data_IF_462179574237
#
_entry.id   IF_462179574237
#
_cell.length_a   1.000
_cell.length_b   1.000
_cell.length_c   1.000
_cell.angle_alpha   90.00
_cell.angle_beta   90.00
_cell.angle_gamma   90.00
#
_symmetry.space_group_name_H-M   'P 1'
#
loop_
_entity.id
_entity.type
_entity.pdbx_description
1 polymer ?
#
# COMPACT_ATOMS: atom_id res chain seq x y z
N UNK A 1 -4.20 -16.54 -23.96
CA UNK A 1 -2.85 -15.39 -23.22
C UNK A 1 -2.25 -15.48 -21.84
N UNK A 2 -1.03 -15.88 -21.15
CA UNK A 2 -1.35 -16.23 -19.76
C UNK A 2 -0.40 -14.88 -19.41
N UNK A 3 -0.85 -14.34 -18.04
CA UNK A 3 -0.16 -13.38 -17.67
C UNK A 3 -0.40 -13.29 -16.13
N UNK A 4 0.84 -12.72 -15.37
CA UNK A 4 0.22 -12.81 -14.06
C UNK A 4 1.08 -11.14 -13.42
N UNK A 5 -0.91 -11.68 -12.29
CA UNK A 5 -0.77 -10.08 -11.48
C UNK A 5 -0.50 -10.16 -9.91
N UNK A 6 0.19 -9.25 -9.52
CA UNK A 6 0.62 -9.57 -7.87
C UNK A 6 0.08 -8.21 -7.10
N UNK A 7 -0.91 -8.49 -6.85
CA UNK A 7 -2.03 -7.85 -5.56
C UNK A 7 -1.41 -7.58 -4.36
N UNK A 8 -1.46 -6.23 -3.60
CA UNK A 8 -1.04 -5.91 -2.32
C UNK A 8 0.78 -6.64 -2.68
N UNK A 9 1.37 -5.79 -3.91
CA UNK A 9 2.81 -6.12 -4.17
C UNK A 9 3.59 -5.19 -2.85
N UNK A 10 2.88 -4.77 -1.50
CA UNK A 10 4.00 -4.03 -0.47
C UNK A 10 4.11 -5.57 0.48
N UNK A 11 3.57 -6.91 0.31
CA UNK A 11 3.83 -7.30 1.32
C UNK A 11 4.54 -8.33 0.97
N UNK A 12 5.90 -8.14 -0.47
CA UNK A 12 7.09 -8.57 -0.58
C UNK A 12 7.85 -7.97 0.29
N UNK A 13 7.92 -6.95 0.76
CA UNK A 13 8.46 -6.77 1.88
C UNK A 13 8.29 -6.63 3.22
N UNK A 14 8.90 -6.52 4.41
CA UNK A 14 8.55 -7.29 5.65
C UNK A 14 8.23 -6.24 6.32
N UNK A 15 6.96 -5.72 6.42
CA UNK A 15 6.50 -5.14 7.76
C UNK A 15 6.33 -5.86 9.12
N UNK A 16 7.00 -6.11 9.81
CA UNK A 16 7.03 -7.01 11.39
C UNK A 16 6.92 -8.45 11.25
N UNK A 17 6.26 -8.87 12.12
CA UNK A 17 5.97 -10.41 12.20
C UNK A 17 5.23 -11.11 11.82
N UNK A 18 4.32 -10.75 11.11
CA UNK A 18 3.52 -10.98 10.73
C UNK A 18 3.33 -11.23 8.98
N UNK A 19 4.51 -11.47 8.47
CA UNK A 19 5.35 -11.30 6.85
C UNK A 19 4.85 -12.49 6.10
N UNK A 20 4.16 -12.28 5.42
CA UNK A 20 3.66 -13.59 4.69
C UNK A 20 5.52 -14.17 3.73
N UNK A 21 6.20 -14.85 4.32
CA UNK A 21 7.12 -15.74 3.78
C UNK A 21 7.30 -15.99 2.22
N UNK A 22 5.90 -16.42 1.81
CA UNK A 22 5.29 -17.09 0.61
C UNK A 22 5.71 -15.74 -0.32
N UNK A 23 5.24 -14.98 -0.31
CA UNK A 23 5.50 -13.95 -1.54
C UNK A 23 6.98 -13.60 -1.71
N UNK A 24 7.93 -13.87 -0.97
CA UNK A 24 9.04 -13.84 -1.07
C UNK A 24 9.41 -14.81 -2.56
N UNK A 25 8.56 -15.69 -2.54
CA UNK A 25 8.80 -16.70 -3.89
C UNK A 25 8.07 -16.80 -4.87
N UNK A 26 7.79 -15.46 -4.84
CA UNK A 26 7.13 -15.18 -6.55
C UNK A 26 7.86 -15.09 -7.55
N UNK A 27 9.65 -14.94 -7.12
CA UNK A 27 10.72 -15.03 -8.55
C UNK A 27 10.16 -16.35 -9.03
N UNK A 28 10.39 -17.43 -7.76
CA UNK A 28 10.44 -19.22 -8.23
C UNK A 28 8.94 -19.31 -9.00
N UNK A 29 7.85 -18.60 -9.08
CA UNK A 29 6.54 -18.96 -9.49
C UNK A 29 6.66 -18.19 -11.03
N UNK A 30 7.57 -17.31 -11.06
CA UNK A 30 7.89 -16.26 -12.45
C UNK A 30 8.68 -17.36 -13.40
N UNK A 31 9.71 -17.81 -13.00
CA UNK A 31 10.60 -18.56 -13.60
C UNK A 31 10.09 -20.08 -13.72
N UNK A 32 8.97 -20.72 -13.69
CA UNK A 32 7.77 -21.41 -13.88
C UNK A 32 7.29 -21.14 -15.39
N UNK A 33 6.99 -19.33 -15.98
CA UNK A 33 6.19 -18.90 -16.89
C UNK A 33 7.05 -19.08 -17.67
N UNK A 34 6.41 -18.71 -19.19
CA UNK A 34 7.11 -18.37 -20.24
C UNK A 34 8.08 -16.74 -20.05
N UNK A 35 8.97 -17.49 -20.63
CA UNK A 35 9.82 -15.73 -20.37
C UNK A 35 9.22 -15.00 -20.83
N UNK A 36 8.00 -14.49 -22.01
CA UNK A 36 7.20 -13.53 -22.46
C UNK A 36 6.26 -13.00 -21.71
N UNK A 37 5.87 -13.92 -20.66
CA UNK A 37 4.90 -13.78 -19.64
C UNK A 37 4.84 -12.41 -19.13
N UNK A 38 3.30 -11.18 -19.66
CA UNK A 38 3.39 -9.87 -18.64
C UNK A 38 3.13 -10.01 -17.13
N UNK A 39 3.99 -9.28 -16.48
CA UNK A 39 3.82 -9.34 -14.83
C UNK A 39 3.22 -8.39 -14.72
N UNK A 40 2.20 -7.74 -13.87
CA UNK A 40 1.86 -6.52 -12.93
C UNK A 40 1.92 -6.68 -11.55
N UNK A 41 2.50 -5.51 -10.80
CA UNK A 41 2.35 -5.65 -9.50
C UNK A 41 1.75 -4.21 -9.15
N UNK A 42 0.30 -4.57 -8.20
CA UNK A 42 -0.02 -3.65 -8.18
C UNK A 42 -0.07 -3.24 -6.40
N UNK A 43 0.37 -2.38 -5.82
CA UNK A 43 -0.64 -1.67 -4.51
C UNK A 43 -1.02 -0.17 -4.05
N UNK A 44 -1.29 0.22 -2.90
CA UNK A 44 -1.72 1.63 -2.56
C UNK A 44 -0.63 2.14 -1.85
N UNK A 45 0.83 1.29 -1.20
CA UNK A 45 1.62 1.81 -0.36
C UNK A 45 3.01 1.19 -1.75
N UNK A 46 3.54 2.12 -2.33
CA UNK A 46 4.62 2.08 -2.67
C UNK A 46 6.07 2.97 -2.51
N UNK A 47 6.76 3.14 -1.35
CA UNK A 47 7.72 3.69 -1.21
C UNK A 47 8.82 3.39 -2.00
N UNK A 48 9.80 4.25 -2.50
CA UNK A 48 10.94 3.97 -3.53
C UNK A 48 11.90 2.56 -3.39
N UNK A 49 12.08 2.39 -1.89
CA UNK A 49 12.52 1.23 -1.40
C UNK A 49 11.53 0.03 -2.31
N UNK A 50 10.53 -0.18 -1.72
CA UNK A 50 9.44 -1.20 -2.31
C UNK A 50 9.66 -1.13 -3.49
N UNK A 51 9.69 -0.35 -4.56
CA UNK A 51 9.64 -0.36 -6.31
C UNK A 51 10.63 -0.81 -6.48
N UNK A 52 11.90 -0.64 -6.09
CA UNK A 52 13.39 -1.37 -5.95
C UNK A 52 13.44 -2.92 -5.76
N UNK A 53 12.47 -3.39 -4.67
CA UNK A 53 12.42 -4.68 -4.47
C UNK A 53 11.28 -5.30 -5.49
N UNK A 54 10.45 -4.80 -5.74
CA UNK A 54 9.60 -5.13 -7.12
C UNK A 54 10.01 -5.40 -8.27
N UNK A 55 10.69 -4.46 -8.68
CA UNK A 55 12.06 -4.92 -9.90
C UNK A 55 12.82 -5.99 -9.95
N UNK A 56 13.41 -6.28 -8.70
CA UNK A 56 13.58 -7.83 -8.30
C UNK A 56 12.90 -9.16 -8.76
N UNK A 57 11.71 -8.96 -8.69
CA UNK A 57 11.13 -9.98 -8.70
C UNK A 57 11.03 -10.78 -9.97
N UNK A 58 12.03 -10.22 -10.91
CA UNK A 58 11.44 -10.45 -12.58
C UNK A 58 10.56 -9.65 -13.38
N UNK A 59 10.49 -8.52 -13.11
CA UNK A 59 9.71 -7.79 -14.31
C UNK A 59 11.05 -6.70 -15.00
N UNK A 60 11.18 -7.14 -16.51
CA UNK A 60 11.82 -7.08 -16.88
C UNK A 60 11.50 -5.22 -17.52
N UNK A 61 12.23 -4.31 -17.34
CA UNK A 61 12.44 -2.92 -17.36
C UNK A 61 10.43 -2.44 -17.77
N UNK A 62 9.73 -2.18 -16.28
CA UNK A 62 8.43 -2.00 -16.07
C UNK A 62 8.36 -0.42 -16.21
N UNK A 63 6.94 -0.70 -16.80
CA UNK A 63 6.40 0.71 -16.44
C UNK A 63 6.01 0.98 -15.19
N UNK A 64 6.60 2.12 -14.63
CA UNK A 64 5.95 2.75 -13.98
C UNK A 64 4.86 3.54 -13.51
N UNK A 65 3.73 3.41 -12.98
CA UNK A 65 2.77 4.18 -13.03
C UNK A 65 2.19 4.53 -11.44
N UNK A 66 2.31 5.84 -11.24
CA UNK A 66 2.29 6.46 -10.08
C UNK A 66 1.48 7.50 -9.55
N UNK A 67 0.21 7.66 -8.91
CA UNK A 67 -0.98 8.78 -8.85
C UNK A 67 -0.78 9.04 -7.24
N UNK A 68 -1.10 10.25 -7.67
CA UNK A 68 -1.12 11.32 -6.30
C UNK A 68 -1.81 10.48 -5.72
N UNK A 69 -1.49 10.34 -4.09
CA UNK A 69 -1.92 9.98 -3.05
C UNK A 69 -3.31 11.32 -2.22
N UNK A 70 -2.71 12.36 -2.65
CA UNK A 70 -3.12 13.58 -2.23
C UNK A 70 -5.01 13.26 -2.54
N UNK A 71 -5.55 13.41 -1.29
CA UNK A 71 -7.01 13.46 -1.26
C UNK A 71 -7.30 15.10 -0.57
N UNK A 72 -8.15 15.90 -1.77
CA UNK A 72 -8.44 17.18 -1.23
C UNK A 72 -9.28 17.67 0.00
N UNK A 73 -9.98 16.71 0.53
CA UNK A 73 -11.15 15.99 1.13
C UNK A 73 -10.58 16.00 2.55
N UNK A 74 -8.89 15.09 2.55
CA UNK A 74 -8.36 14.61 3.63
C UNK A 74 -7.42 15.62 3.96
N UNK A 75 -7.65 16.82 5.37
CA UNK A 75 -6.81 17.55 6.16
C UNK A 75 -5.72 16.94 7.14
N UNK A 76 -4.49 17.19 7.50
CA UNK A 76 -3.39 16.45 8.30
C UNK A 76 -3.49 17.68 9.15
N UNK A 77 -3.32 17.06 10.23
CA UNK A 77 -2.91 18.11 11.67
C UNK A 77 -2.20 17.15 12.69
N UNK A 78 -1.25 17.65 13.33
CA UNK A 78 -0.50 17.27 14.36
C UNK A 78 -0.69 18.34 15.46
N UNK A 79 -0.68 17.49 16.28
CA UNK A 79 -0.77 18.37 18.16
C UNK A 79 0.30 17.75 18.71
N UNK A 80 0.87 18.08 19.88
CA UNK A 80 1.37 17.73 20.76
C UNK A 80 0.06 16.77 21.76
N UNK A 81 1.02 15.50 22.23
CA UNK A 81 0.11 14.79 23.21
C UNK A 81 0.07 15.39 24.91
N UNK A 82 -1.35 15.70 25.23
CA UNK A 82 -0.97 15.56 26.82
C UNK A 82 -1.92 14.79 27.63
N UNK A 83 -2.92 14.58 27.56
CA UNK A 83 -3.89 13.34 27.14
C UNK A 83 -4.72 12.69 26.25
N UNK A 84 -5.52 11.59 26.20
CA UNK A 84 -6.78 11.74 25.49
C UNK A 84 -7.53 12.00 25.48
N UNK A 85 -8.04 12.97 26.85
CA UNK A 85 -9.38 13.46 27.04
C UNK A 85 -8.88 14.72 26.40
N UNK A 86 -7.98 15.38 26.70
CA UNK A 86 -7.51 16.79 26.01
C UNK A 86 -7.29 17.03 24.33
N UNK A 87 -6.40 16.09 24.03
CA UNK A 87 -6.49 15.65 22.17
C UNK A 87 -7.38 14.88 21.45
N UNK A 88 -8.32 14.36 22.18
CA UNK A 88 -9.36 13.72 21.32
C UNK A 88 -10.94 14.19 21.53
N UNK A 89 -11.00 15.38 22.54
CA UNK A 89 -12.60 16.15 23.06
C UNK A 89 -12.70 17.08 21.22
N UNK A 90 -12.18 17.39 21.64
CA UNK A 90 -12.61 18.42 20.22
C UNK A 90 -13.11 17.91 18.99
N UNK A 91 -12.54 16.80 18.52
CA UNK A 91 -12.52 15.69 17.50
C UNK A 91 -13.56 14.96 17.82
N UNK A 92 -13.98 14.54 19.05
CA UNK A 92 -15.29 13.68 19.29
C UNK A 92 -16.26 14.73 19.35
N UNK A 93 -16.24 15.70 19.92
CA UNK A 93 -17.52 17.10 19.83
C UNK A 93 -18.00 17.38 18.63
N UNK A 94 -16.67 17.49 17.35
CA UNK A 94 -17.05 17.49 16.01
C UNK A 94 -17.71 16.60 15.66
N UNK A 95 -17.11 15.01 15.96
CA UNK A 95 -17.80 13.64 14.84
C UNK A 95 -19.67 13.85 15.62
N UNK A 96 -19.47 13.89 16.99
CA UNK A 96 -21.09 14.35 17.16
C UNK A 96 -22.28 15.53 17.10
N UNK A 97 -21.41 16.35 16.83
CA UNK A 97 -22.20 17.34 15.99
C UNK A 97 -22.87 16.85 14.67
N UNK A 98 -21.58 16.52 14.13
CA UNK A 98 -21.69 16.16 12.08
C UNK A 98 -22.74 15.20 12.33
N UNK A 99 -23.15 13.74 13.78
CA UNK A 99 -23.49 12.81 13.29
C UNK A 99 -24.95 12.88 12.85
N UNK A 100 -25.31 13.94 12.24
CA UNK A 100 -27.22 13.71 11.37
C UNK A 100 -26.54 13.79 10.28
N UNK A 101 -25.96 13.64 9.34
CA UNK A 101 -25.78 14.54 7.83
C UNK A 101 -25.51 12.64 6.84
N UNK A 102 -25.23 11.67 7.67
CA UNK A 102 -25.85 10.70 6.41
C UNK A 102 -27.39 9.10 6.80
N UNK A 103 -27.60 9.37 5.99
CA UNK A 103 -29.45 8.25 6.18
C UNK A 103 -28.73 7.02 6.85
#
# INVERSE_FOLDING_TARGET
>A
MKAMAIDEAHTIKKWGSSFRQKLVRISELRSLLPPDTPVMALTNTAPLTLRIDLIKIGMKDPTLIIMSLCKDNISYHVTLFQSLDHNLKEGLEQLRSKRTLYP
#
